data_IF_778898212163
#
_entry.id   IF_778898212163
#
_cell.length_a   1.000
_cell.length_b   1.000
_cell.length_c   1.000
_cell.angle_alpha   90.00
_cell.angle_beta   90.00
_cell.angle_gamma   90.00
#
_symmetry.space_group_name_H-M   'P 1'
#
loop_
_entity.id
_entity.type
_entity.pdbx_description
1 polymer ?
#
# COMPACT_ATOMS: atom_id res chain seq x y z
N UNK A 1 -6.39 -33.73 22.78
CA UNK A 1 -7.65 -33.15 22.36
C UNK A 1 -8.18 -34.22 20.98
N UNK A 2 -8.49 -35.28 21.15
CA UNK A 2 -8.39 -36.08 20.41
C UNK A 2 -9.35 -36.92 20.07
N UNK A 3 -9.73 -36.71 18.75
CA UNK A 3 -11.21 -36.53 17.92
C UNK A 3 -11.13 -37.55 16.79
N UNK A 4 -11.24 -38.86 17.49
CA UNK A 4 -11.43 -39.98 16.41
C UNK A 4 -12.92 -40.00 16.19
N UNK A 5 -12.89 -40.25 15.10
CA UNK A 5 -14.38 -40.11 13.77
C UNK A 5 -14.35 -40.98 12.79
N UNK A 6 -13.94 -42.25 13.05
CA UNK A 6 -13.64 -42.97 11.75
C UNK A 6 -15.38 -44.05 11.84
N UNK A 7 -15.73 -43.00 10.55
CA UNK A 7 -17.57 -44.06 10.41
C UNK A 7 -17.11 -44.71 8.77
N UNK A 8 -17.01 -45.94 9.28
CA UNK A 8 -16.99 -46.62 8.25
C UNK A 8 -17.96 -47.02 7.75
N UNK A 9 -18.38 -46.14 6.55
CA UNK A 9 -19.61 -46.68 5.44
C UNK A 9 -19.22 -48.01 4.32
N UNK A 10 -19.84 -48.93 4.94
CA UNK A 10 -19.55 -50.42 4.44
C UNK A 10 -20.51 -49.49 3.06
N UNK A 11 -20.41 -49.63 1.71
CA UNK A 11 -20.71 -49.87 0.50
C UNK A 11 -21.19 -50.87 0.17
N UNK A 12 -22.47 -50.98 -0.59
CA UNK A 12 -22.96 -52.32 -0.82
C UNK A 12 -22.66 -53.09 -1.90
N UNK A 13 -21.72 -53.90 -1.03
CA UNK A 13 -21.58 -55.19 -2.66
C UNK A 13 -22.21 -55.05 -4.01
N UNK A 14 -21.81 -54.78 -4.86
CA UNK A 14 -22.51 -54.67 -5.97
C UNK A 14 -21.81 -55.88 -6.86
N UNK A 15 -22.74 -57.25 -6.69
CA UNK A 15 -22.38 -58.34 -7.40
C UNK A 15 -22.40 -58.53 -8.27
N UNK A 16 -20.87 -58.10 -8.79
CA UNK A 16 -20.17 -57.53 -10.29
C UNK A 16 -20.67 -59.30 -11.35
N UNK A 17 -21.88 -59.69 -11.75
CA UNK A 17 -21.67 -60.81 -12.57
C UNK A 17 -21.35 -60.55 -13.86
N UNK A 18 -20.07 -61.64 -14.70
CA UNK A 18 -19.56 -60.94 -15.53
C UNK A 18 -20.71 -61.34 -16.54
N UNK A 19 -20.73 -60.15 -17.16
CA UNK A 19 -21.75 -59.71 -18.88
C UNK A 19 -21.49 -61.23 -19.65
N UNK A 20 -22.03 -61.98 -19.98
CA UNK A 20 -21.82 -62.99 -21.09
C UNK A 20 -21.31 -62.21 -22.41
N UNK A 21 -19.69 -63.06 -22.81
CA UNK A 21 -19.08 -61.88 -24.06
C UNK A 21 -20.16 -62.20 -25.52
N UNK A 22 -20.37 -61.17 -25.75
CA UNK A 22 -21.62 -60.91 -26.82
C UNK A 22 -20.71 -62.32 -27.94
N UNK A 23 -21.60 -63.41 -28.69
CA UNK A 23 -20.69 -64.35 -29.44
C UNK A 23 -20.68 -63.60 -31.26
N UNK A 24 -19.06 -63.72 -31.64
CA UNK A 24 -18.89 -62.89 -32.85
C UNK A 24 -18.33 -61.81 -33.03
N UNK A 25 -17.45 -61.01 -32.21
CA UNK A 25 -16.45 -60.67 -32.64
C UNK A 25 -15.24 -61.65 -32.78
N UNK A 26 -14.74 -61.32 -34.04
CA UNK A 26 -13.56 -61.71 -34.76
C UNK A 26 -12.39 -61.29 -33.95
N UNK A 27 -11.30 -62.25 -33.75
CA UNK A 27 -9.99 -61.68 -32.95
C UNK A 27 -9.55 -60.62 -33.87
N UNK A 28 -9.81 -60.55 -35.11
CA UNK A 28 -9.03 -59.37 -35.32
C UNK A 28 -9.76 -57.83 -34.88
N UNK A 29 -10.85 -57.99 -34.94
CA UNK A 29 -11.37 -56.38 -34.70
C UNK A 29 -10.66 -56.05 -33.35
N UNK A 30 -10.70 -57.18 -31.87
CA UNK A 30 -10.02 -56.76 -30.85
C UNK A 30 -8.91 -56.35 -31.22
N UNK A 31 -7.81 -56.71 -31.71
CA UNK A 31 -6.27 -56.45 -32.01
C UNK A 31 -7.01 -54.63 -32.39
N UNK A 32 -7.31 -54.66 -33.64
CA UNK A 32 -7.58 -53.46 -34.25
C UNK A 32 -8.03 -52.50 -33.03
N UNK A 33 -9.18 -52.25 -31.91
CA UNK A 33 -9.40 -51.69 -31.44
C UNK A 33 -8.51 -51.55 -30.43
N UNK A 34 -7.81 -52.65 -30.04
CA UNK A 34 -6.56 -51.98 -28.66
C UNK A 34 -5.37 -51.26 -29.62
N UNK A 35 -4.91 -51.29 -30.98
CA UNK A 35 -3.67 -50.72 -31.42
C UNK A 35 -4.60 -48.92 -31.81
N UNK A 36 -5.91 -48.99 -31.87
CA UNK A 36 -5.99 -48.01 -32.11
C UNK A 36 -5.92 -47.12 -31.03
N UNK A 37 -7.05 -47.43 -29.68
CA UNK A 37 -6.77 -47.18 -28.17
C UNK A 37 -5.22 -46.61 -27.59
N UNK A 38 -4.29 -47.54 -28.37
CA UNK A 38 -2.50 -47.12 -27.87
C UNK A 38 -2.04 -46.02 -28.65
N UNK A 39 -2.69 -46.04 -30.26
CA UNK A 39 -2.15 -45.27 -30.89
C UNK A 39 -2.62 -43.70 -30.13
N UNK A 40 -3.67 -43.52 -29.60
CA UNK A 40 -4.77 -42.28 -29.06
C UNK A 40 -4.06 -42.09 -27.54
N UNK A 41 -3.68 -42.91 -27.20
CA UNK A 41 -2.70 -42.55 -25.84
C UNK A 41 -1.77 -42.04 -25.81
N UNK A 42 -0.54 -42.38 -26.86
CA UNK A 42 0.57 -42.02 -27.27
C UNK A 42 0.92 -40.73 -27.87
N UNK A 43 -0.80 -40.02 -28.68
CA UNK A 43 -0.89 -39.20 -29.03
C UNK A 43 -1.35 -38.12 -27.99
N UNK A 44 -1.83 -38.71 -26.98
CA UNK A 44 -2.38 -37.90 -25.82
C UNK A 44 -1.46 -37.64 -25.26
N UNK A 45 -0.60 -38.45 -24.81
CA UNK A 45 0.85 -38.67 -23.97
C UNK A 45 1.94 -37.15 -24.43
N UNK A 46 2.24 -37.30 -25.90
CA UNK A 46 2.71 -36.49 -26.63
C UNK A 46 2.25 -35.03 -26.54
N UNK A 47 0.81 -34.94 -27.08
CA UNK A 47 0.50 -33.41 -26.74
C UNK A 47 0.68 -32.53 -25.23
N UNK A 48 0.28 -33.99 -23.96
CA UNK A 48 0.41 -33.21 -22.68
C UNK A 48 2.30 -33.28 -22.47
N UNK A 49 2.59 -33.63 -22.75
CA UNK A 49 4.38 -33.23 -22.50
C UNK A 49 4.67 -31.89 -23.87
N UNK A 50 3.99 -31.72 -24.46
CA UNK A 50 4.53 -30.59 -25.19
C UNK A 50 3.90 -29.18 -24.14
N UNK A 51 2.19 -29.70 -24.09
CA UNK A 51 2.03 -28.69 -23.61
C UNK A 51 3.01 -28.42 -22.03
N UNK A 52 3.12 -29.27 -21.27
CA UNK A 52 4.17 -29.04 -20.06
C UNK A 52 5.38 -28.44 -20.51
N UNK A 53 5.90 -28.75 -21.42
CA UNK A 53 6.75 -27.72 -21.24
C UNK A 53 6.75 -26.30 -22.19
N UNK A 54 5.82 -26.24 -23.10
CA UNK A 54 5.32 -25.03 -22.99
C UNK A 54 5.20 -23.98 -21.75
N UNK A 55 4.50 -24.72 -20.95
CA UNK A 55 3.71 -24.15 -20.06
C UNK A 55 5.28 -23.96 -18.97
N UNK A 56 6.09 -24.98 -19.00
CA UNK A 56 7.00 -24.44 -18.14
C UNK A 56 8.52 -23.75 -18.64
N UNK A 57 8.41 -23.22 -20.15
CA UNK A 57 9.14 -22.63 -20.78
C UNK A 57 8.88 -21.01 -20.46
N UNK A 58 7.24 -20.71 -20.61
CA UNK A 58 6.36 -19.69 -20.02
C UNK A 58 6.47 -19.37 -18.57
N UNK A 59 6.66 -20.55 -17.59
CA UNK A 59 7.00 -19.85 -16.43
C UNK A 59 8.21 -19.73 -15.83
N UNK A 60 9.52 -20.30 -17.02
CA UNK A 60 10.74 -19.35 -16.88
C UNK A 60 11.10 -18.24 -17.28
N UNK A 61 10.46 -18.02 -18.13
CA UNK A 61 10.73 -16.91 -18.89
C UNK A 61 9.98 -15.79 -18.07
N UNK A 62 8.68 -15.99 -17.74
CA UNK A 62 8.44 -15.03 -16.24
C UNK A 62 9.17 -14.75 -15.03
N UNK A 63 9.53 -15.98 -14.53
CA UNK A 63 10.49 -15.98 -13.15
C UNK A 63 11.68 -14.77 -13.68
N UNK A 64 12.27 -15.21 -14.83
CA UNK A 64 13.10 -14.35 -15.33
C UNK A 64 12.84 -12.90 -15.17
N UNK A 65 11.72 -12.55 -15.85
CA UNK A 65 11.43 -10.91 -16.32
C UNK A 65 11.42 -10.78 -14.54
N UNK A 66 10.55 -11.02 -13.94
CA UNK A 66 10.59 -10.52 -12.35
C UNK A 66 11.86 -10.63 -11.74
N UNK A 67 12.78 -11.68 -11.88
CA UNK A 67 13.79 -11.17 -11.21
C UNK A 67 14.66 -10.17 -12.20
N UNK A 68 14.34 -9.72 -13.38
CA UNK A 68 15.10 -8.68 -14.16
C UNK A 68 15.07 -7.62 -13.43
N UNK A 69 12.90 -7.06 -13.40
CA UNK A 69 12.37 -6.07 -13.11
C UNK A 69 13.07 -6.34 -11.21
N UNK A 70 13.20 -6.80 -10.60
CA UNK A 70 13.61 -6.89 -9.14
C UNK A 70 14.96 -6.16 -9.19
N UNK A 71 15.86 -6.78 -9.98
CA UNK A 71 17.68 -6.57 -9.68
C UNK A 71 17.20 -5.00 -10.27
N UNK A 72 16.63 -4.91 -11.46
CA UNK A 72 16.89 -3.14 -12.02
C UNK A 72 15.86 -1.89 -10.84
N UNK A 73 15.08 -2.51 -10.17
CA UNK A 73 14.28 -1.86 -8.87
C UNK A 73 15.54 -1.57 -7.94
N UNK A 74 16.07 -2.71 -7.40
CA UNK A 74 17.15 -2.75 -6.74
C UNK A 74 18.57 -1.21 -7.16
N UNK A 75 18.94 -2.02 -8.25
CA UNK A 75 19.71 -0.72 -8.68
C UNK A 75 19.29 0.70 -8.48
N UNK A 76 18.40 0.91 -9.05
CA UNK A 76 17.58 2.57 -8.59
C UNK A 76 17.31 2.75 -7.34
N UNK A 77 17.00 1.88 -6.81
CA UNK A 77 16.90 2.50 -5.51
C UNK A 77 18.54 2.85 -4.16
N UNK A 78 19.20 2.17 -4.91
CA UNK A 78 20.90 1.95 -4.77
C UNK A 78 21.55 3.49 -5.59
N UNK A 79 21.11 3.57 -5.86
CA UNK A 79 21.63 5.07 -6.75
C UNK A 79 21.08 6.03 -5.99
N UNK A 80 19.59 5.92 -5.93
CA UNK A 80 19.00 7.30 -5.28
C UNK A 80 19.61 7.18 -3.68
N UNK A 81 20.01 6.00 -3.37
CA UNK A 81 20.95 6.33 -1.44
C UNK A 81 22.20 6.49 -2.03
N UNK A 82 22.95 6.40 -2.97
CA UNK A 82 24.22 7.33 -3.18
C UNK A 82 24.01 8.83 -3.33
N UNK A 83 23.13 9.11 -3.97
CA UNK A 83 22.78 10.94 -4.71
C UNK A 83 22.37 11.14 -3.17
N UNK A 84 21.78 11.09 -2.13
CA UNK A 84 21.63 11.50 -1.21
C UNK A 84 22.55 11.31 -0.10
N UNK A 85 23.57 10.73 -0.41
CA UNK A 85 24.41 10.64 0.56
C UNK A 85 25.54 11.61 0.50
N UNK A 86 25.95 11.88 -1.10
CA UNK A 86 26.53 12.69 -1.98
C UNK A 86 25.81 14.11 -1.52
N UNK A 87 24.53 14.17 -1.43
CA UNK A 87 23.77 15.51 -1.15
C UNK A 87 24.19 16.03 -0.02
N UNK A 88 24.00 14.67 1.33
CA UNK A 88 24.13 15.52 2.26
C UNK A 88 25.58 15.74 3.12
N UNK A 89 26.60 14.98 2.17
CA UNK A 89 27.99 15.79 2.06
C UNK A 89 28.33 16.48 1.72
N UNK A 90 27.54 16.90 0.54
CA UNK A 90 28.08 18.98 0.17
C UNK A 90 27.00 19.41 1.14
N UNK A 91 26.17 19.37 1.90
CA UNK A 91 25.51 19.98 2.67
C UNK A 91 26.13 20.62 4.24
N UNK A 92 26.72 19.36 4.44
CA UNK A 92 27.40 19.40 5.69
C UNK A 92 29.08 19.95 5.35
N UNK A 93 29.41 20.44 3.98
CA UNK A 93 30.85 21.23 3.66
C UNK A 93 30.05 22.50 4.10
N UNK A 94 29.14 23.12 3.24
CA UNK A 94 28.62 24.56 3.19
C UNK A 94 28.20 24.28 5.08
N UNK A 95 27.96 23.81 5.56
CA UNK A 95 27.74 23.90 6.92
C UNK A 95 29.03 24.18 7.85
N UNK A 96 30.20 23.47 6.98
CA UNK A 96 31.18 24.06 8.23
C UNK A 96 31.49 25.08 7.59
N UNK A 97 31.70 25.31 6.30
CA UNK A 97 32.29 26.78 5.99
C UNK A 97 31.39 28.01 6.76
N UNK A 98 29.93 27.79 6.59
CA UNK A 98 29.46 28.77 7.16
C UNK A 98 29.65 29.00 8.61
N UNK A 99 30.28 27.59 9.29
CA UNK A 99 30.97 27.93 10.66
C UNK A 99 32.06 28.45 11.22
N UNK A 100 33.13 28.56 10.32
CA UNK A 100 34.12 28.69 9.93
C UNK A 100 34.22 30.40 9.57
N UNK A 101 33.31 31.02 8.90
CA UNK A 101 33.12 32.33 9.10
C UNK A 101 32.18 33.14 9.86
N UNK A 102 31.33 32.18 11.11
CA UNK A 102 30.81 32.81 11.94
C UNK A 102 31.94 32.82 12.92
N UNK A 103 32.84 31.96 13.19
CA UNK A 103 34.09 31.74 13.74
C UNK A 103 35.38 32.81 13.37
N UNK A 104 35.64 32.99 13.00
CA UNK A 104 36.11 34.32 12.21
C UNK A 104 35.65 35.98 11.98
N UNK A 105 34.60 35.64 12.09
CA UNK A 105 33.65 36.75 12.63
C UNK A 105 33.56 37.23 13.88
N UNK A 106 33.28 36.55 14.88
CA UNK A 106 33.76 36.46 16.19
C UNK A 106 34.81 36.51 16.87
N UNK A 107 35.64 35.93 15.79
CA UNK A 107 37.19 36.60 16.62
C UNK A 107 37.51 38.21 15.80
N UNK A 108 37.52 38.46 15.10
CA UNK A 108 37.53 39.83 13.99
C UNK A 108 37.20 40.88 15.25
N UNK A 109 35.68 40.97 15.99
CA UNK A 109 34.46 41.41 16.61
C UNK A 109 35.47 41.37 18.10
N UNK A 110 36.31 40.45 18.08
CA UNK A 110 36.80 40.52 20.02
C UNK A 110 38.39 41.38 19.48
N UNK A 111 38.80 41.28 18.34
CA UNK A 111 40.05 42.29 17.84
C UNK A 111 39.93 43.13 18.04
N UNK A 112 38.79 43.89 17.73
CA UNK A 112 37.94 45.34 17.67
C UNK A 112 38.00 45.80 18.95
N UNK A 113 37.24 44.86 20.08
CA UNK A 113 36.63 45.05 21.28
C UNK A 113 38.02 45.50 22.16
N UNK A 114 39.15 45.33 22.16
CA UNK A 114 40.30 45.32 23.01
C UNK A 114 40.96 46.61 22.25
N UNK A 115 40.92 47.23 21.47
CA UNK A 115 41.41 48.81 21.16
C UNK A 115 40.72 49.78 21.27
N UNK A 116 39.69 49.45 22.18
CA UNK A 116 39.14 50.68 23.08
C UNK A 116 39.20 51.17 24.58
N UNK A 117 40.26 51.70 24.28
CA UNK A 117 40.56 52.43 25.81
C UNK A 117 39.52 53.46 26.02
N UNK A 118 39.01 53.24 27.11
CA UNK A 118 38.57 54.37 28.22
C UNK A 118 37.36 54.79 27.99
N UNK A 119 36.05 54.04 27.80
CA UNK A 119 34.59 54.36 28.41
C UNK A 119 34.82 53.52 29.80
N UNK A 120 35.46 54.23 30.73
CA UNK A 120 35.40 53.83 32.21
C UNK A 120 34.59 54.75 32.62
N UNK A 121 33.40 54.02 33.40
CA UNK A 121 32.14 54.66 34.41
C UNK A 121 31.66 56.13 33.58
N UNK A 122 30.38 56.01 33.52
CA UNK A 122 29.61 56.99 34.10
C UNK A 122 28.49 56.41 35.27
N UNK A 123 27.80 57.20 36.23
CA UNK A 123 27.35 56.60 37.25
C UNK A 123 25.84 56.73 36.87
N UNK A 124 24.82 56.04 36.84
CA UNK A 124 23.48 55.83 37.53
C UNK A 124 23.27 57.38 38.21
N UNK A 125 22.07 57.21 36.77
CA UNK A 125 20.98 58.70 37.26
C UNK A 125 19.41 58.26 36.80
N UNK A 126 18.96 58.55 37.24
CA UNK A 126 17.46 57.81 37.40
C UNK A 126 16.87 58.68 36.96
N UNK A 127 15.49 58.63 35.63
CA UNK A 127 14.92 59.35 35.59
C UNK A 127 13.44 58.76 34.97
N UNK A 128 12.61 59.38 35.59
CA UNK A 128 10.61 58.53 35.24
C UNK A 128 10.80 59.68 34.20
N UNK A 129 9.96 59.20 33.25
CA UNK A 129 9.03 59.77 32.23
C UNK A 129 7.65 58.69 31.99
N UNK A 130 6.52 58.93 32.77
CA UNK A 130 5.84 58.47 32.28
C UNK A 130 5.03 57.86 31.11
N UNK A 131 4.24 56.46 31.01
CA UNK A 131 3.37 56.23 30.39
C UNK A 131 2.22 55.62 30.58
N UNK A 132 0.90 55.79 30.42
CA UNK A 132 -0.59 55.55 30.83
C UNK A 132 -0.87 54.18 31.14
N UNK A 133 -1.16 53.26 32.04
CA UNK A 133 -1.80 52.97 33.11
C UNK A 133 -2.92 52.37 31.61
N UNK A 134 -2.99 51.32 31.51
CA UNK A 134 -4.01 50.14 31.13
C UNK A 134 -3.58 49.17 32.01
N UNK A 135 -4.86 48.53 32.87
CA UNK A 135 -5.09 47.35 33.92
C UNK A 135 -5.42 45.99 32.96
N UNK A 136 -3.99 45.23 33.15
CA UNK A 136 -4.52 44.01 33.14
C UNK A 136 -3.63 42.96 33.90
N UNK A 137 -4.18 42.37 35.09
CA UNK A 137 -3.68 41.43 36.05
C UNK A 137 -3.33 40.28 35.50
N UNK A 138 -2.14 39.99 34.96
CA UNK A 138 -1.57 39.10 34.73
C UNK A 138 -0.66 37.86 35.54
N UNK A 139 -0.52 37.42 36.28
CA UNK A 139 1.16 36.75 37.56
C UNK A 139 2.00 37.14 36.95
N UNK A 140 3.32 37.71 37.50
CA UNK A 140 4.23 37.64 37.29
C UNK A 140 5.42 36.15 36.92
N UNK A 141 5.70 35.96 35.55
CA UNK A 141 6.44 35.09 35.22
C UNK A 141 7.91 35.80 35.32
N UNK A 142 8.76 35.27 36.46
CA UNK A 142 9.97 35.82 36.43
C UNK A 142 10.77 35.20 34.72
N UNK A 143 11.18 36.04 34.19
CA UNK A 143 12.06 36.51 32.81
C UNK A 143 13.50 35.97 33.40
N UNK A 144 13.60 34.79 34.39
CA UNK A 144 14.73 34.31 34.45
C UNK A 144 15.75 33.69 32.89
N UNK A 145 16.60 34.65 32.75
CA UNK A 145 17.16 34.18 31.28
C UNK A 145 18.10 32.82 31.37
N UNK A 146 17.21 31.91 31.11
CA UNK A 146 17.32 30.05 30.89
C UNK A 146 18.53 30.06 29.73
N UNK A 147 19.65 29.64 30.24
CA UNK A 147 20.56 29.38 29.06
C UNK A 147 19.89 28.52 27.45
N UNK A 148 19.96 28.55 26.60
CA UNK A 148 19.60 28.68 25.53
C UNK A 148 19.81 26.68 25.71
N UNK A 149 18.66 25.94 25.92
CA UNK A 149 18.26 24.58 26.03
C UNK A 149 19.49 24.22 24.57
N UNK A 150 20.36 23.05 25.06
CA UNK A 150 21.61 22.32 24.41
C UNK A 150 20.96 21.55 23.39
N UNK A 151 20.73 22.00 22.01
CA UNK A 151 20.29 20.95 21.09
C UNK A 151 20.57 19.97 21.17
N UNK A 152 19.49 18.34 21.81
CA UNK A 152 20.07 17.36 21.84
C UNK A 152 20.96 16.91 20.59
N UNK A 153 22.34 15.99 20.01
CA UNK A 153 22.75 15.67 19.46
C UNK A 153 21.91 14.92 18.52
N UNK A 154 22.02 15.29 17.49
CA UNK A 154 21.34 14.55 16.01
C UNK A 154 21.86 13.42 16.39
N UNK A 155 21.13 12.22 16.28
CA UNK A 155 20.64 10.84 16.40
C UNK A 155 21.90 9.98 15.31
N UNK A 156 23.26 10.06 16.23
CA UNK A 156 24.60 9.95 15.04
C UNK A 156 23.51 8.67 13.68
N UNK A 157 24.39 8.32 13.06
CA UNK A 157 23.85 7.38 11.93
C UNK A 157 23.78 6.08 12.84
N UNK A 158 23.47 5.07 12.95
CA UNK A 158 23.69 3.99 13.49
C UNK A 158 24.39 3.26 12.49
N UNK A 159 25.37 2.58 13.19
CA UNK A 159 26.19 1.63 12.42
C UNK A 159 25.70 0.93 11.38
N UNK A 160 26.18 0.50 10.18
CA UNK A 160 25.82 0.19 9.31
C UNK A 160 25.29 -1.15 9.45
N UNK A 161 24.10 -1.72 9.42
CA UNK A 161 23.97 -3.24 9.84
C UNK A 161 24.57 -4.04 9.18
N UNK A 162 25.05 -4.71 9.87
CA UNK A 162 26.08 -6.29 9.40
C UNK A 162 25.13 -7.12 8.67
N UNK A 163 26.01 -7.24 7.55
CA UNK A 163 25.03 -8.19 6.67
C UNK A 163 24.59 -9.43 6.99
N UNK A 164 23.47 -9.05 6.84
CA UNK A 164 22.25 -10.65 7.01
C UNK A 164 22.26 -11.05 6.10
N UNK A 165 23.11 -12.27 5.94
CA UNK A 165 22.96 -13.36 5.45
C UNK A 165 21.86 -13.96 5.13
N UNK A 166 21.41 -13.42 3.95
CA UNK A 166 20.40 -14.26 3.23
C UNK A 166 19.48 -15.80 3.29
N UNK A 167 21.14 -16.52 3.63
CA UNK A 167 20.66 -17.79 3.54
C UNK A 167 19.83 -18.56 4.35
N UNK A 168 19.42 -18.06 5.38
CA UNK A 168 18.72 -18.19 6.90
C UNK A 168 17.15 -18.36 6.54
N UNK A 169 16.75 -17.53 5.95
CA UNK A 169 15.38 -16.95 5.54
C UNK A 169 14.45 -18.04 4.82
N UNK A 170 15.23 -19.11 4.30
CA UNK A 170 14.11 -19.80 3.76
C UNK A 170 14.60 -21.24 3.72
N UNK A 171 14.21 -21.60 4.84
CA UNK A 171 14.37 -23.50 5.11
C UNK A 171 13.12 -23.81 6.81
N UNK A 172 12.38 -23.01 6.57
CA UNK A 172 11.07 -23.32 7.61
C UNK A 172 9.76 -22.74 6.69
N UNK A 173 9.61 -24.05 5.86
CA UNK A 173 8.21 -24.38 5.26
C UNK A 173 7.39 -25.02 6.24
N UNK A 174 7.24 -24.27 6.97
CA UNK A 174 5.49 -24.92 8.36
C UNK A 174 4.57 -24.54 7.48
N UNK A 175 3.30 -24.44 7.15
CA UNK A 175 2.22 -24.24 6.22
C UNK A 175 1.59 -23.89 7.30
N UNK A 176 1.92 -22.21 7.45
CA UNK A 176 0.92 -20.94 7.81
C UNK A 176 -0.51 -21.07 7.56
N UNK A 177 -1.17 -22.37 8.01
CA UNK A 177 -2.57 -22.24 8.07
C UNK A 177 -3.27 -20.32 7.90
N UNK A 178 -3.21 -19.96 6.82
CA UNK A 178 -3.56 -18.69 6.79
C UNK A 178 -5.24 -18.56 7.54
N UNK A 179 -5.26 -18.52 8.40
CA UNK A 179 -6.38 -17.93 9.61
C UNK A 179 -7.62 -17.14 8.89
N UNK A 180 -8.02 -16.83 7.60
CA UNK A 180 -8.55 -15.72 7.37
C UNK A 180 -10.07 -15.32 8.52
N UNK A 181 -9.74 -16.02 9.49
CA UNK A 181 -11.22 -16.02 10.66
C UNK A 181 -10.65 -14.63 11.36
N UNK A 182 -9.51 -14.57 11.34
CA UNK A 182 -8.97 -13.20 12.27
C UNK A 182 -9.52 -11.80 11.76
N UNK A 183 -10.23 -11.36 10.70
CA UNK A 183 -10.30 -10.25 10.02
C UNK A 183 -12.00 -9.83 10.76
N UNK A 184 -12.90 -10.96 10.57
CA UNK A 184 -14.52 -10.95 11.26
C UNK A 184 -14.24 -9.99 12.96
N UNK A 185 -13.17 -9.31 13.19
CA UNK A 185 -13.52 -8.26 14.59
C UNK A 185 -14.10 -7.48 14.28
N UNK A 186 -15.40 -7.36 14.42
CA UNK A 186 -16.59 -6.26 14.38
C UNK A 186 -15.43 -4.47 14.56
N UNK A 187 -15.00 -4.47 13.64
CA UNK A 187 -14.25 -3.60 13.26
C UNK A 187 -15.46 -2.24 13.00
N UNK A 188 -15.42 -1.14 14.34
CA UNK A 188 -16.29 -0.03 14.40
C UNK A 188 -16.30 0.52 13.15
N UNK A 189 -17.42 1.88 12.42
CA UNK A 189 -17.38 2.37 11.34
C UNK A 189 -15.84 2.96 11.21
N UNK A 190 -15.16 2.21 10.02
CA UNK A 190 -13.89 2.71 10.03
C UNK A 190 -14.10 4.28 9.21
N UNK A 191 -13.43 4.95 9.98
CA UNK A 191 -13.46 6.68 9.50
C UNK A 191 -12.08 7.12 9.20
N UNK A 192 -11.89 7.34 8.07
CA UNK A 192 -10.51 7.87 7.22
C UNK A 192 -10.82 9.02 6.33
N UNK A 193 -9.58 9.40 6.57
CA UNK A 193 -9.51 10.86 5.53
C UNK A 193 -8.27 11.15 4.72
N UNK A 194 -8.68 11.42 3.35
CA UNK A 194 -7.57 11.68 2.56
C UNK A 194 -7.92 13.18 1.78
N UNK A 195 -6.63 13.51 1.30
CA UNK A 195 -6.54 14.93 0.53
C UNK A 195 -6.29 14.53 -0.70
N UNK A 196 -7.29 15.10 -2.18
CA UNK A 196 -7.40 14.95 -3.29
C UNK A 196 -7.19 16.40 -3.97
N UNK A 197 -6.18 16.11 -4.99
CA UNK A 197 -6.17 17.42 -5.69
C UNK A 197 -6.92 16.95 -7.32
N UNK A 198 -7.90 17.83 -7.59
CA UNK A 198 -8.34 18.00 -8.65
C UNK A 198 -7.34 18.56 -9.75
N UNK A 199 -7.56 18.34 -11.14
CA UNK A 199 -6.70 18.74 -12.12
C UNK A 199 -7.56 20.47 -12.59
N UNK A 200 -7.61 21.05 -13.75
CA UNK A 200 -8.09 21.99 -13.92
C UNK A 200 -9.09 21.70 -14.72
N UNK A 201 -10.16 21.35 -14.85
CA UNK A 201 -11.78 21.01 -15.91
C UNK A 201 -11.80 20.20 -15.31
N UNK A 202 -11.29 18.68 -14.57
CA UNK A 202 -11.48 17.78 -14.24
C UNK A 202 -12.22 17.69 -13.13
N UNK A 203 -13.60 16.60 -13.98
CA UNK A 203 -14.22 16.24 -12.49
C UNK A 203 -13.73 15.51 -11.38
N UNK A 204 -14.46 15.55 -9.81
CA UNK A 204 -13.99 14.30 -8.88
C UNK A 204 -14.12 13.16 -9.34
N UNK A 205 -14.67 12.63 -10.21
CA UNK A 205 -15.45 11.29 -10.64
C UNK A 205 -16.05 10.34 -9.66
N UNK A 206 -17.09 11.07 -8.66
CA UNK A 206 -17.93 10.56 -7.98
C UNK A 206 -19.76 10.48 -8.04
N UNK A 207 -19.91 9.47 -8.23
CA UNK A 207 -21.58 9.80 -8.38
C UNK A 207 -21.99 9.37 -6.77
N UNK A 208 -22.26 10.38 -6.56
CA UNK A 208 -23.18 11.03 -4.79
C UNK A 208 -24.36 11.40 -4.59
N UNK A 209 -25.21 11.04 -3.53
CA UNK A 209 -26.39 11.03 -3.50
C UNK A 209 -26.67 11.47 -1.94
N UNK A 210 -27.01 12.88 -1.44
CA UNK A 210 -27.52 13.31 -0.75
C UNK A 210 -28.48 12.55 0.30
N UNK A 211 -27.97 12.02 1.49
CA UNK A 211 -28.79 11.11 2.95
C UNK A 211 -28.56 11.53 3.96
N UNK A 212 -29.21 12.36 4.69
CA UNK A 212 -29.24 12.99 5.65
C UNK A 212 -27.61 13.93 6.34
N UNK A 213 -27.22 13.85 6.57
CA UNK A 213 -25.95 14.49 6.89
C UNK A 213 -24.70 14.00 6.11
N UNK A 214 -25.18 13.39 5.54
CA UNK A 214 -23.88 12.53 4.76
C UNK A 214 -24.37 12.28 3.00
N UNK A 215 -23.28 12.42 1.96
CA UNK A 215 -22.99 11.90 0.94
C UNK A 215 -22.71 10.53 0.53
N UNK A 216 -23.62 9.82 0.06
CA UNK A 216 -23.66 8.17 -0.09
C UNK A 216 -23.20 8.35 -1.06
N UNK A 217 -21.62 7.51 -1.51
CA UNK A 217 -21.09 7.22 -3.11
C UNK A 217 -21.95 6.54 -3.42
N UNK A 218 -22.47 6.41 -4.68
CA UNK A 218 -23.55 5.25 -5.05
C UNK A 218 -22.14 5.03 -5.98
N UNK A 219 -21.10 5.37 -6.80
CA UNK A 219 -20.32 4.87 -7.81
C UNK A 219 -19.08 5.54 -7.39
N UNK A 220 -17.99 5.13 -8.24
CA UNK A 220 -16.97 6.07 -9.25
C UNK A 220 -16.45 5.75 -10.28
N UNK A 221 -16.70 6.73 -10.76
CA UNK A 221 -16.96 7.13 -12.22
C UNK A 221 -15.28 6.36 -13.09
N UNK A 222 -15.19 6.03 -14.18
CA UNK A 222 -13.95 5.89 -14.56
C UNK A 222 -13.16 7.35 -15.13
N UNK A 223 -11.68 7.28 -14.86
CA UNK A 223 -11.06 8.62 -15.39
C UNK A 223 -11.01 9.93 -13.97
N UNK A 224 -11.75 9.25 -12.78
CA UNK A 224 -11.87 10.35 -12.08
C UNK A 224 -10.38 10.48 -11.45
N UNK A 225 -10.78 11.72 -10.58
CA UNK A 225 -9.52 12.49 -9.60
C UNK A 225 -9.36 10.92 -8.48
N UNK A 226 -11.20 10.74 -8.10
CA UNK A 226 -11.19 9.58 -7.19
C UNK A 226 -10.33 8.01 -7.61
N UNK A 227 -10.77 7.39 -9.03
CA UNK A 227 -10.52 6.30 -9.30
C UNK A 227 -9.07 6.75 -9.79
N UNK A 228 -8.49 7.44 -9.53
CA UNK A 228 -7.03 7.66 -10.03
C UNK A 228 -6.30 7.07 -8.70
N UNK A 229 -6.98 8.03 -7.43
CA UNK A 229 -6.49 7.81 -5.97
C UNK A 229 -6.90 6.28 -5.35
N UNK A 230 -7.77 5.54 -6.02
CA UNK A 230 -8.06 4.16 -5.90
C UNK A 230 -7.11 3.14 -6.49
N UNK A 231 -6.59 3.68 -7.58
CA UNK A 231 -5.58 3.00 -8.37
C UNK A 231 -4.18 2.89 -7.40
N UNK A 232 -3.83 4.37 -6.35
CA UNK A 232 -3.07 4.44 -5.98
C UNK A 232 -2.92 3.69 -5.00
N UNK A 233 -3.78 3.66 -3.78
CA UNK A 233 -3.82 2.83 -2.80
C UNK A 233 -4.37 1.44 -3.21
N UNK A 234 -4.80 0.96 -4.30
CA UNK A 234 -5.03 -0.66 -4.38
C UNK A 234 -3.13 -1.06 -4.57
N UNK A 235 -2.26 -0.33 -4.92
CA UNK A 235 -0.93 -0.62 -5.14
C UNK A 235 -0.28 -0.52 -3.88
N UNK A 236 -0.62 0.28 -2.61
CA UNK A 236 -0.11 0.33 -1.36
C UNK A 236 -0.44 -0.26 -0.25
N UNK A 237 0.70 0.01 0.70
CA UNK A 237 0.16 -0.77 2.35
C UNK A 237 -1.31 -0.32 2.87
N UNK A 238 -1.91 0.74 1.99
CA UNK A 238 -3.34 1.06 2.48
C UNK A 238 -4.45 0.20 2.20
N UNK A 239 -4.87 -1.10 1.11
CA UNK A 239 -6.06 -0.92 0.81
C UNK A 239 -7.34 -0.50 1.24
N UNK A 240 -7.21 -0.52 2.56
CA UNK A 240 -8.17 0.12 3.10
C UNK A 240 -9.14 1.37 3.42
N UNK A 241 -7.98 2.17 2.46
CA UNK A 241 -8.40 3.68 1.86
C UNK A 241 -9.11 3.73 0.58
N UNK A 242 -9.35 2.77 -0.07
CA UNK A 242 -9.55 3.12 -1.51
C UNK A 242 -11.60 3.24 -1.12
N UNK A 243 -12.06 4.50 -1.93
CA UNK A 243 -13.60 4.74 -1.78
C UNK A 243 -14.22 3.65 -2.69
N UNK A 244 -15.14 3.18 -2.52
CA UNK A 244 -16.12 2.30 -2.79
C UNK A 244 -17.49 2.75 -3.04
N UNK A 245 -18.54 2.34 -3.75
CA UNK A 245 -19.57 2.34 -3.83
C UNK A 245 -20.08 1.64 -2.12
N UNK A 246 -21.00 2.89 -1.57
CA UNK A 246 -21.78 2.49 -0.39
C UNK A 246 -20.97 3.24 0.90
N UNK A 247 -20.00 4.07 0.46
CA UNK A 247 -19.03 4.68 1.43
C UNK A 247 -19.94 6.10 1.50
N UNK A 248 -19.69 6.75 2.89
CA UNK A 248 -20.51 7.88 3.67
C UNK A 248 -19.32 8.88 3.80
N UNK A 249 -19.30 10.02 2.99
CA UNK A 249 -18.58 11.52 3.02
C UNK A 249 -19.45 12.29 4.35
N UNK A 250 -18.71 12.01 4.94
CA UNK A 250 -18.92 12.76 6.29
C UNK A 250 -18.73 14.38 6.53
N UNK A 251 -17.17 14.58 5.71
CA UNK A 251 -16.98 15.83 5.90
C UNK A 251 -16.55 16.14 4.32
N UNK A 252 -16.70 17.61 3.60
CA UNK A 252 -15.46 17.86 2.66
C UNK A 252 -15.06 19.65 3.07
N UNK A 253 -13.47 19.65 3.43
CA UNK A 253 -12.83 21.19 3.32
C UNK A 253 -13.85 21.83 5.05
N UNK A 254 -14.08 20.58 6.01
CA UNK A 254 -14.79 20.83 7.08
C UNK A 254 -16.46 21.23 7.27
N UNK A 255 -16.62 21.80 6.00
CA UNK A 255 -18.38 21.02 5.70
C UNK A 255 -18.98 20.05 6.08
N UNK A 256 -20.14 19.81 6.93
CA UNK A 256 -20.68 19.02 6.86
C UNK A 256 -22.18 18.60 6.61
N UNK A 257 -22.94 20.33 6.12
CA UNK A 257 -24.27 19.88 5.33
C UNK A 257 -23.42 19.44 3.84
N UNK A 258 -24.59 18.69 3.26
CA UNK A 258 -24.79 17.63 1.68
C UNK A 258 -24.75 19.24 1.01
N UNK A 259 -25.34 20.17 0.66
CA UNK A 259 -25.47 21.00 0.03
C UNK A 259 -24.15 21.94 0.09
N UNK A 260 -23.44 22.17 0.92
CA UNK A 260 -22.33 23.26 0.88
C UNK A 260 -20.83 22.09 0.50
N UNK A 261 -21.25 20.72 0.99
CA UNK A 261 -20.09 19.55 0.89
C UNK A 261 -20.36 19.22 -1.03
N UNK A 262 -21.45 19.49 -1.91
CA UNK A 262 -21.64 19.60 -3.21
C UNK A 262 -20.82 20.70 -3.46
N UNK A 263 -21.41 21.74 -3.30
CA UNK A 263 -20.53 22.63 -3.64
C UNK A 263 -18.96 23.41 -3.58
N UNK A 264 -18.63 22.77 -2.43
CA UNK A 264 -17.01 22.39 -2.26
C UNK A 264 -16.40 21.57 -3.56
N UNK A 265 -16.93 20.54 -3.53
CA UNK A 265 -16.27 19.58 -4.55
C UNK A 265 -16.75 19.67 -5.79
N UNK A 266 -17.03 20.86 -6.04
CA UNK A 266 -16.85 21.58 -7.77
C UNK A 266 -16.34 22.81 -7.54
N UNK A 267 -15.94 23.82 -6.51
CA UNK A 267 -15.60 25.13 -6.82
C UNK A 267 -14.36 25.25 -6.75
N UNK A 268 -13.70 24.30 -5.24
CA UNK A 268 -12.07 24.06 -4.73
C UNK A 268 -11.57 23.00 -5.64
N UNK A 269 -10.44 23.17 -5.59
CA UNK A 269 -9.01 22.03 -6.34
C UNK A 269 -8.81 21.13 -5.28
N UNK A 270 -8.48 21.78 -4.18
CA UNK A 270 -7.97 20.90 -3.28
C UNK A 270 -9.04 20.77 -1.92
N UNK A 271 -9.77 19.38 -2.13
CA UNK A 271 -10.60 18.67 -1.02
C UNK A 271 -10.14 17.90 -0.08
N UNK A 272 -10.52 17.80 1.11
CA UNK A 272 -10.24 17.54 2.51
C UNK A 272 -11.19 16.16 2.28
N UNK A 273 -11.39 14.70 2.44
CA UNK A 273 -12.53 14.17 2.54
C UNK A 273 -12.60 13.23 3.30
N UNK A 274 -13.42 13.07 4.08
CA UNK A 274 -13.20 12.49 5.40
C UNK A 274 -14.56 11.38 5.22
N UNK A 275 -14.10 10.29 4.93
CA UNK A 275 -15.01 9.21 4.76
C UNK A 275 -15.75 8.56 5.77
N UNK A 276 -16.85 7.50 6.18
CA UNK A 276 -16.96 6.21 7.08
C UNK A 276 -17.41 5.30 5.92
N UNK A 277 -16.71 3.95 6.36
CA UNK A 277 -17.32 2.97 5.45
C UNK A 277 -18.37 2.41 6.00
N UNK A 278 -19.12 2.32 4.87
CA UNK A 278 -20.60 1.88 4.34
C UNK A 278 -20.79 0.81 5.69
N UNK A 279 -21.68 0.61 6.51
CA UNK A 279 -21.88 -0.90 6.97
C UNK A 279 -23.05 -1.51 6.23
N UNK A 280 -23.07 -1.55 4.74
CA UNK A 280 -24.11 -1.88 3.60
C UNK A 280 -23.32 -3.10 3.53
N UNK A 281 -23.79 -4.39 3.24
CA UNK A 281 -23.16 -5.48 2.29
C UNK A 281 -22.57 -4.89 1.40
N UNK A 282 -21.79 -5.44 1.22
CA UNK A 282 -20.92 -4.83 0.23
C UNK A 282 -21.28 -4.98 -1.11
N UNK A 283 -21.30 -4.27 -1.65
CA UNK A 283 -22.61 -5.06 -3.39
C UNK A 283 -21.60 -5.58 -3.63
N UNK A 284 -22.23 -7.02 -4.03
CA UNK A 284 -20.86 -8.19 -4.48
C UNK A 284 -20.18 -7.71 -5.72
N UNK A 285 -19.36 -6.96 -5.61
CA UNK A 285 -18.51 -6.58 -7.16
C UNK A 285 -18.14 -7.56 -8.14
N UNK A 286 -18.96 -7.91 -9.31
CA UNK A 286 -19.62 -9.06 -9.45
C UNK A 286 -17.81 -9.66 -9.93
N UNK A 287 -16.90 -10.35 -9.47
CA UNK A 287 -15.55 -10.52 -9.32
C UNK A 287 -15.96 -11.30 -10.25
N UNK A 288 -15.04 -10.17 -11.85
CA UNK A 288 -14.67 -10.97 -12.89
C UNK A 288 -13.62 -11.86 -12.31
N UNK A 289 -14.02 -13.18 -12.01
CA UNK A 289 -13.25 -14.17 -11.60
C UNK A 289 -13.30 -14.20 -13.17
N UNK A 290 -12.09 -14.40 -13.56
CA UNK A 290 -11.31 -15.07 -15.04
C UNK A 290 -11.77 -16.76 -14.76
N UNK A 291 -12.64 -16.87 -14.11
CA UNK A 291 -13.24 -18.24 -14.59
C UNK A 291 -13.23 -17.66 -16.24
N UNK A 292 -12.30 -18.51 -16.97
CA UNK A 292 -12.80 -18.91 -18.12
C UNK A 292 -14.03 -19.56 -18.53
N UNK A 293 -15.32 -19.15 -18.84
CA UNK A 293 -16.79 -19.71 -19.39
C UNK A 293 -15.71 -20.83 -20.31
N UNK A 294 -15.14 -22.13 -19.97
CA UNK A 294 -14.84 -23.25 -20.85
C UNK A 294 -16.20 -23.86 -21.02
N UNK A 295 -16.85 -22.94 -21.98
CA UNK A 295 -17.97 -24.34 -22.13
C UNK A 295 -17.88 -24.91 -22.78
N UNK A 296 -18.62 -26.63 -22.39
CA UNK A 296 -18.59 -27.58 -22.39
C UNK A 296 -18.43 -27.68 -23.97
N UNK A 297 -16.85 -28.01 -24.21
CA UNK A 297 -16.87 -28.70 -26.01
C UNK A 297 -17.38 -30.36 -25.80
N UNK A 298 -18.41 -30.17 -25.84
CA UNK A 298 -19.02 -31.63 -25.84
C UNK A 298 -19.16 -32.16 -27.31
N UNK A 299 -17.96 -32.84 -27.70
CA UNK A 299 -18.17 -33.39 -29.32
C UNK A 299 -19.24 -33.88 -29.55
N UNK A 300 -20.20 -33.37 -30.37
CA UNK A 300 -21.35 -34.20 -31.40
C UNK A 300 -21.20 -35.36 -31.72
N UNK A 301 -21.65 -36.53 -31.61
CA UNK A 301 -21.35 -37.94 -32.07
C UNK A 301 -21.87 -37.53 -33.74
N UNK A 302 -20.95 -38.29 -34.52
CA UNK A 302 -21.90 -38.19 -35.95
C UNK A 302 -22.89 -39.58 -35.63
N UNK A 303 -23.77 -38.95 -37.00
CA UNK A 303 -25.28 -39.91 -37.22
C UNK A 303 -24.55 -40.78 -38.36
#
# INVERSE_FOLDING_TARGET
MDGQGSVMAQGPERSDRPFPAPPGLSAQEASTHEAVREAVLRDIEAKVAEKMDEVWQKGQQMLAQVQKKQQEKTEQLTAQIVQCKEQQAALERENQALKQVLTDLAQKLMQLGKDSPGLSSAPTTASNTATPQRSDTGPEAEYSSTPLREVPPFPQPLQPPAPLLLSEALCSSSPMHLSLASTLQACGPMVFSMTLRKADGAELGLNVKPLDEVLLVEGVRPEGAVEAWNRQCASSAHPERVVLAGDRIRSVNNQTDPEKMLEECREKQLLKLTLVRGDGPVPEIPSKSLRADASEFVPKAPE
#
